data_IF_395648193422
#
_entry.id   IF_395648193422
#
_cell.length_a   1.000
_cell.length_b   1.000
_cell.length_c   1.000
_cell.angle_alpha   90.00
_cell.angle_beta   90.00
_cell.angle_gamma   90.00
#
_symmetry.space_group_name_H-M   'P 1'
#
loop_
_entity.id
_entity.type
_entity.pdbx_description
1 polymer ?
#
# COMPACT_ATOMS: atom_id res chain seq x y z
N UNK A 1 6.47 13.50 -52.53
CA UNK A 1 5.43 12.25 -53.18
C UNK A 1 6.05 10.99 -53.09
N UNK A 2 5.81 9.87 -51.93
CA UNK A 2 5.29 9.52 -50.43
C UNK A 2 5.83 9.42 -49.36
N UNK A 3 5.91 10.40 -48.64
CA UNK A 3 5.02 9.93 -46.98
C UNK A 3 4.73 8.83 -47.35
N UNK A 4 4.67 7.86 -45.77
CA UNK A 4 3.87 7.06 -44.75
C UNK A 4 4.04 5.76 -45.82
N UNK A 5 5.39 5.09 -44.98
CA UNK A 5 4.05 3.76 -44.17
C UNK A 5 5.28 2.95 -43.53
N UNK A 6 4.62 3.08 -42.37
CA UNK A 6 4.95 2.55 -41.03
C UNK A 6 6.60 2.38 -40.27
N UNK A 7 6.78 2.82 -40.12
CA UNK A 7 5.41 3.52 -38.51
C UNK A 7 5.55 2.10 -38.01
N UNK A 8 5.92 2.61 -36.53
CA UNK A 8 5.42 1.82 -35.29
C UNK A 8 5.11 0.16 -35.11
N UNK A 9 6.07 -0.06 -34.77
CA UNK A 9 6.77 -1.22 -34.36
C UNK A 9 6.94 -1.45 -32.93
N UNK A 10 6.54 -0.48 -32.41
CA UNK A 10 6.43 -0.22 -30.90
C UNK A 10 5.47 -0.70 -30.25
N UNK A 11 5.39 -2.12 -30.29
CA UNK A 11 3.95 -2.92 -29.55
C UNK A 11 4.72 -2.96 -28.20
N UNK A 12 4.68 -1.93 -27.27
CA UNK A 12 4.53 -1.80 -25.71
C UNK A 12 3.68 -2.68 -25.74
N UNK A 13 3.83 -4.16 -25.50
CA UNK A 13 2.93 -5.04 -24.98
C UNK A 13 2.78 -5.11 -23.13
N UNK A 14 1.89 -3.60 -23.27
CA UNK A 14 1.55 -3.67 -21.26
C UNK A 14 0.73 -4.68 -21.07
N UNK A 15 1.77 -6.07 -20.71
CA UNK A 15 0.71 -7.00 -20.26
C UNK A 15 0.83 -7.52 -18.75
N UNK A 16 0.78 -6.43 -18.08
CA UNK A 16 0.84 -6.45 -17.00
C UNK A 16 -0.50 -6.02 -16.40
N UNK A 17 -1.64 -6.58 -15.98
CA UNK A 17 -2.56 -6.01 -14.88
C UNK A 17 -2.67 -5.63 -13.57
N UNK A 18 -1.44 -5.09 -13.65
CA UNK A 18 -1.02 -4.28 -12.22
C UNK A 18 -2.06 -3.38 -12.14
N UNK A 19 -3.19 -3.10 -10.86
CA UNK A 19 -4.06 -1.75 -10.92
C UNK A 19 -2.78 -0.72 -9.95
N UNK A 20 -3.22 0.52 -11.01
CA UNK A 20 -2.32 1.46 -10.44
C UNK A 20 -3.19 2.46 -9.50
N UNK A 21 -4.68 2.46 -10.13
CA UNK A 21 -5.80 3.23 -9.41
C UNK A 21 -6.60 2.67 -8.62
N UNK A 22 -6.60 2.77 -7.41
CA UNK A 22 -7.71 2.06 -6.44
C UNK A 22 -9.16 3.05 -6.23
N UNK A 23 -10.19 2.61 -5.91
CA UNK A 23 -11.27 3.14 -5.10
C UNK A 23 -11.39 2.49 -3.85
N UNK A 24 -10.69 3.35 -2.84
CA UNK A 24 -10.55 3.06 -1.13
C UNK A 24 -11.30 3.27 -0.31
N UNK A 25 -11.82 2.21 0.75
CA UNK A 25 -12.84 2.51 1.71
C UNK A 25 -12.17 1.87 2.59
N UNK A 26 -11.32 2.47 3.80
CA UNK A 26 -10.69 1.92 4.96
C UNK A 26 -11.72 2.14 6.13
N UNK A 27 -11.58 1.41 6.82
CA UNK A 27 -11.71 1.44 8.36
C UNK A 27 -10.52 1.19 9.22
N UNK A 28 -9.88 2.08 10.01
CA UNK A 28 -8.94 1.92 10.75
C UNK A 28 -9.30 1.68 12.42
N UNK A 29 -8.66 0.45 12.83
CA UNK A 29 -8.53 0.31 14.20
C UNK A 29 -7.21 0.16 14.46
N UNK A 30 -6.96 0.80 15.79
CA UNK A 30 -5.81 1.00 16.35
C UNK A 30 -6.21 0.43 18.16
N UNK A 31 -5.46 -0.33 18.16
CA UNK A 31 -5.91 -1.10 19.97
C UNK A 31 -4.94 -0.01 20.96
N UNK A 32 -6.21 -0.28 21.91
CA UNK A 32 -5.86 0.72 23.01
C UNK A 32 -5.88 0.57 24.55
N UNK A 33 -5.59 -0.77 24.17
CA UNK A 33 -5.62 -2.31 25.74
C UNK A 33 -4.18 -2.54 26.40
N UNK A 34 -4.65 -2.48 27.62
CA UNK A 34 -3.91 -2.59 28.91
C UNK A 34 -3.03 -1.94 29.30
N UNK A 35 -2.99 -1.26 30.86
CA UNK A 35 -1.43 -0.41 31.00
C UNK A 35 -0.14 -1.18 31.40
N UNK A 36 -0.06 -2.29 30.87
CA UNK A 36 0.79 -3.26 30.88
C UNK A 36 1.01 -4.28 29.74
N UNK A 37 0.56 -3.98 28.73
CA UNK A 37 0.48 -4.29 26.91
C UNK A 37 2.19 -3.31 26.50
N UNK A 38 2.96 -3.96 26.33
CA UNK A 38 3.83 -2.97 25.81
C UNK A 38 4.34 -3.29 24.21
N UNK A 39 3.11 -3.66 23.52
CA UNK A 39 3.09 -3.61 21.83
C UNK A 39 1.27 -2.96 21.56
N UNK A 40 1.38 -2.07 20.67
CA UNK A 40 0.27 -1.86 20.10
C UNK A 40 0.31 -2.12 18.40
N UNK A 41 -1.12 -2.97 18.57
CA UNK A 41 -1.77 -3.22 17.56
C UNK A 41 -2.36 -2.13 16.64
N UNK A 42 -1.62 -2.02 14.88
CA UNK A 42 -2.91 -0.95 13.96
C UNK A 42 -3.28 -1.98 13.40
N UNK A 43 -4.23 -2.25 13.07
CA UNK A 43 -5.00 -2.67 12.29
C UNK A 43 -5.69 -1.85 11.16
N UNK A 44 -5.38 -2.16 9.51
CA UNK A 44 -5.85 -1.31 8.83
C UNK A 44 -7.00 -2.40 7.93
N UNK A 45 -8.16 -2.34 7.93
CA UNK A 45 -9.29 -2.82 7.28
C UNK A 45 -9.81 -2.26 5.81
N UNK A 46 -10.84 -2.98 5.07
CA UNK A 46 -11.77 -2.23 4.41
C UNK A 46 -12.14 -2.49 3.08
N UNK A 47 -12.27 -1.75 2.34
CA UNK A 47 -12.17 -2.08 0.67
C UNK A 47 -11.35 -1.34 -0.35
N UNK A 48 -10.77 -2.31 -0.97
CA UNK A 48 -9.80 -1.45 -2.18
C UNK A 48 -10.19 -1.88 -3.11
N UNK A 49 -10.78 -1.74 -4.46
CA UNK A 49 -11.63 -2.08 -5.41
C UNK A 49 -10.43 -1.14 -6.77
N UNK A 50 -9.87 -2.46 -7.54
CA UNK A 50 -9.51 -1.66 -8.19
C UNK A 50 -10.81 -0.91 -9.58
N UNK A 51 -10.07 0.27 -10.09
CA UNK A 51 -10.42 0.93 -11.55
C UNK A 51 -10.55 0.09 -12.46
N UNK A 52 -9.57 -0.59 -12.94
CA UNK A 52 -9.23 -1.20 -13.84
C UNK A 52 -9.50 -2.70 -14.20
N UNK A 53 -9.37 -3.53 -15.48
CA UNK A 53 -9.74 -4.59 -14.90
C UNK A 53 -8.45 -5.50 -14.32
N UNK A 54 -8.11 -5.61 -13.23
CA UNK A 54 -7.48 -6.85 -12.78
C UNK A 54 -7.56 -7.08 -11.24
N UNK A 55 -6.53 -7.72 -10.45
CA UNK A 55 -6.09 -7.84 -9.04
C UNK A 55 -5.11 -7.80 -8.96
N UNK A 56 -4.49 -7.05 -8.40
CA UNK A 56 -3.31 -6.40 -7.30
C UNK A 56 -2.80 -6.90 -6.27
N UNK A 57 -1.84 -7.67 -6.15
CA UNK A 57 -1.23 -7.82 -3.99
C UNK A 57 -1.06 -6.48 -3.84
N UNK A 58 -1.40 -6.24 -2.45
CA UNK A 58 -1.03 -4.54 -1.73
C UNK A 58 0.13 -5.05 -0.68
N UNK A 59 0.83 -4.13 -0.73
CA UNK A 59 1.79 -3.92 0.49
C UNK A 59 1.51 -2.93 1.16
N UNK A 60 1.68 -2.39 2.71
CA UNK A 60 1.61 -1.97 2.84
C UNK A 60 2.77 -1.49 4.08
N UNK A 61 3.08 -0.42 4.35
CA UNK A 61 4.45 0.25 4.88
C UNK A 61 3.32 1.37 6.04
N UNK A 62 4.24 0.90 7.21
CA UNK A 62 4.35 2.14 8.13
C UNK A 62 5.35 2.20 8.88
N UNK A 63 5.73 3.37 9.31
CA UNK A 63 7.14 3.75 9.85
C UNK A 63 8.85 2.71 10.30
N UNK A 64 8.69 2.41 8.30
CA UNK A 64 9.60 1.83 7.47
C UNK A 64 9.24 0.29 7.62
N UNK A 65 8.46 -0.04 8.47
CA UNK A 65 8.17 -1.45 8.22
C UNK A 65 6.70 -1.84 7.26
N UNK A 66 7.39 -2.74 6.24
CA UNK A 66 6.85 -3.28 5.27
C UNK A 66 6.01 -4.72 5.27
N UNK A 67 4.51 -4.98 5.16
CA UNK A 67 3.76 -5.97 4.92
C UNK A 67 2.73 -6.02 4.06
N UNK A 68 2.83 -7.20 4.01
CA UNK A 68 1.89 -7.71 2.96
C UNK A 68 0.29 -8.00 3.54
N UNK A 69 -0.37 -7.10 2.36
CA UNK A 69 -1.82 -6.65 2.82
C UNK A 69 -2.71 -8.49 2.50
N UNK A 70 -3.52 -8.94 3.24
CA UNK A 70 -4.22 -10.15 2.62
C UNK A 70 -5.86 -9.09 2.26
N UNK A 71 -5.87 -9.71 0.75
CA UNK A 71 -7.03 -9.54 0.10
C UNK A 71 -7.95 -10.30 -0.12
N UNK A 72 -9.33 -10.25 -0.22
CA UNK A 72 -10.54 -11.04 -0.84
C UNK A 72 -10.81 -10.58 -2.43
N UNK A 73 -10.57 -11.18 -2.91
CA UNK A 73 -10.54 -11.47 -4.54
C UNK A 73 -12.40 -11.44 -4.74
N UNK A 74 -13.02 -11.59 -4.43
CA UNK A 74 -14.30 -11.49 -4.37
C UNK A 74 -15.02 -9.96 -4.05
N UNK A 75 -14.79 -10.02 -3.02
CA UNK A 75 -15.29 -8.59 -2.20
C UNK A 75 -14.56 -7.71 -2.32
N UNK A 76 -13.17 -7.69 -3.10
CA UNK A 76 -12.33 -6.42 -2.77
C UNK A 76 -11.85 -6.34 -1.53
N UNK A 77 -12.27 -6.93 -0.44
CA UNK A 77 -12.02 -6.54 1.12
C UNK A 77 -10.66 -6.70 1.51
N UNK A 78 -9.85 -6.11 2.34
CA UNK A 78 -8.62 -6.57 2.29
C UNK A 78 -8.16 -6.15 4.05
N UNK A 79 -7.05 -6.64 4.81
CA UNK A 79 -6.94 -6.32 5.85
C UNK A 79 -5.30 -6.46 6.06
N UNK A 80 -4.93 -5.48 7.00
CA UNK A 80 -3.27 -5.58 7.52
C UNK A 80 -2.84 -5.22 8.92
N UNK A 81 -2.18 -5.92 9.26
CA UNK A 81 -1.91 -5.35 11.05
C UNK A 81 -0.21 -4.89 11.13
N UNK A 82 0.16 -4.15 11.72
CA UNK A 82 1.32 -4.04 12.26
C UNK A 82 1.51 -4.29 14.01
N UNK A 83 2.83 -4.43 14.36
CA UNK A 83 2.98 -4.74 15.65
C UNK A 83 4.17 -3.93 16.08
N UNK A 84 4.03 -2.76 16.85
CA UNK A 84 5.28 -2.22 17.03
C UNK A 84 5.66 -1.89 18.85
N UNK A 85 6.42 -1.54 19.69
CA UNK A 85 6.34 -1.67 20.79
C UNK A 85 5.79 -0.68 21.14
N UNK A 86 5.32 0.04 22.29
CA UNK A 86 4.46 0.63 22.59
C UNK A 86 5.16 1.87 22.87
N UNK A 87 6.15 2.17 23.18
CA UNK A 87 7.30 3.70 22.90
C UNK A 87 7.81 3.94 21.35
N UNK A 88 7.39 2.54 20.19
CA UNK A 88 7.78 3.75 19.12
C UNK A 88 6.62 3.83 18.19
N UNK A 89 5.56 4.34 18.92
CA UNK A 89 4.07 4.40 18.15
C UNK A 89 3.18 5.40 19.48
N UNK A 90 4.00 6.69 19.53
CA UNK A 90 3.19 7.69 20.61
C UNK A 90 1.65 7.94 20.24
N UNK A 91 0.61 8.58 20.65
CA UNK A 91 -0.31 8.93 20.38
C UNK A 91 -0.14 10.02 19.27
N UNK A 92 -0.78 9.80 17.78
CA UNK A 92 -0.71 10.73 17.06
C UNK A 92 -1.51 10.18 15.73
N UNK A 93 -1.26 10.84 14.33
CA UNK A 93 -2.02 10.48 13.02
C UNK A 93 -0.63 9.28 12.61
N UNK A 94 -0.88 8.60 11.69
CA UNK A 94 0.53 8.05 11.36
C UNK A 94 -0.25 8.02 10.03
N UNK A 95 0.51 7.75 8.64
CA UNK A 95 0.07 7.84 7.23
C UNK A 95 0.88 6.29 7.01
N UNK A 96 -0.19 5.47 6.58
CA UNK A 96 0.18 3.99 6.42
C UNK A 96 -0.12 4.29 4.55
N UNK A 97 1.22 3.93 4.17
CA UNK A 97 0.99 4.04 2.50
C UNK A 97 0.94 2.36 2.19
N UNK A 98 -0.04 2.26 1.20
CA UNK A 98 -0.09 1.10 0.05
C UNK A 98 0.64 0.90 -1.48
N UNK A 99 1.53 -0.11 -1.31
CA UNK A 99 1.65 0.10 -3.04
C UNK A 99 1.35 -1.29 -3.57
N UNK A 100 1.75 -1.42 -5.20
CA UNK A 100 1.07 -2.64 -5.96
C UNK A 100 2.69 -3.47 -5.83
N UNK A 101 2.71 -3.96 -6.62
CA UNK A 101 4.06 -5.40 -6.87
C UNK A 101 5.23 -4.33 -7.52
N UNK A 102 5.15 -3.64 -8.29
CA UNK A 102 5.51 -2.05 -8.69
C UNK A 102 6.30 -0.95 -7.88
N UNK A 103 5.60 -0.81 -6.95
CA UNK A 103 5.70 0.64 -6.14
C UNK A 103 6.39 -0.59 -4.81
N UNK A 104 6.19 -2.00 -4.87
CA UNK A 104 7.22 -2.29 -3.40
C UNK A 104 8.71 -2.70 -3.84
N UNK A 105 8.32 -3.01 -5.51
CA UNK A 105 9.45 -3.37 -5.61
C UNK A 105 10.45 -2.08 -5.56
N UNK A 106 9.73 -1.06 -6.32
CA UNK A 106 10.49 0.58 -6.28
C UNK A 106 11.14 0.75 -4.99
N UNK A 107 10.20 0.77 -3.64
CA UNK A 107 10.62 1.30 -2.23
C UNK A 107 11.60 0.49 -1.95
N UNK A 108 12.01 -0.89 -2.00
CA UNK A 108 12.43 -1.99 -1.75
C UNK A 108 14.12 -1.48 -2.15
N UNK A 109 13.91 -1.06 -3.69
CA UNK A 109 15.23 -0.24 -4.16
C UNK A 109 15.42 0.86 -3.38
N UNK A 110 14.65 1.43 -3.11
CA UNK A 110 14.79 3.12 -2.52
C UNK A 110 15.23 2.95 -1.29
N UNK A 111 14.88 2.12 -0.27
CA UNK A 111 15.32 1.87 0.99
C UNK A 111 16.90 1.52 0.88
N UNK A 112 17.41 0.61 0.25
CA UNK A 112 18.88 0.39 -0.07
C UNK A 112 19.69 1.52 0.03
N UNK A 113 19.31 2.45 -0.98
CA UNK A 113 19.84 3.80 -1.03
C UNK A 113 19.74 4.91 -0.59
N UNK A 114 19.39 4.95 0.52
CA UNK A 114 18.78 6.11 1.37
C UNK A 114 17.41 6.59 0.91
N UNK A 115 16.68 6.39 -0.08
CA UNK A 115 15.96 7.52 -0.93
C UNK A 115 14.24 6.79 -0.79
N UNK A 116 14.18 6.20 0.37
CA UNK A 116 13.04 6.32 0.47
C UNK A 116 11.70 6.62 0.20
N UNK A 117 11.31 8.01 0.47
CA UNK A 117 10.42 8.61 0.38
C UNK A 117 10.03 9.69 -1.07
N UNK A 118 10.95 8.79 -2.08
CA UNK A 118 10.65 9.26 -4.20
C UNK A 118 9.69 8.40 -4.37
N UNK A 119 9.06 7.26 -3.89
CA UNK A 119 8.47 6.42 -4.28
C UNK A 119 7.23 6.60 -3.78
N UNK A 120 6.58 6.94 -4.81
CA UNK A 120 4.72 7.28 -4.74
C UNK A 120 3.48 5.95 -4.56
N UNK A 121 2.72 6.10 -3.21
CA UNK A 121 1.97 5.09 -2.92
C UNK A 121 1.02 4.82 -3.60
N UNK A 122 0.07 3.83 -4.12
CA UNK A 122 -1.16 4.02 -5.07
C UNK A 122 -2.47 4.49 -4.17
N UNK A 123 -2.26 4.26 -3.00
CA UNK A 123 -3.34 5.42 -1.82
C UNK A 123 -2.62 5.13 -0.69
N UNK A 124 -2.91 5.97 0.34
CA UNK A 124 -2.91 6.36 1.79
C UNK A 124 -4.10 6.35 2.69
N UNK A 125 -4.10 5.68 3.94
CA UNK A 125 -4.95 5.11 4.64
C UNK A 125 -4.21 6.00 5.99
N UNK A 126 -4.63 6.68 6.71
CA UNK A 126 -4.79 7.41 8.18
C UNK A 126 -5.52 7.05 9.31
N UNK A 127 -3.93 6.70 10.24
CA UNK A 127 -4.44 5.79 11.03
C UNK A 127 -4.24 7.12 12.02
N UNK A 128 -5.48 7.16 12.93
CA UNK A 128 -5.10 7.92 14.27
C UNK A 128 -5.72 6.68 15.66
N UNK A 129 -4.35 7.34 16.34
CA UNK A 129 -3.69 6.60 17.54
C UNK A 129 -3.90 7.10 18.86
N UNK A 130 -4.69 6.86 19.60
CA UNK A 130 -5.19 8.32 20.84
C UNK A 130 -5.07 8.29 22.11
N UNK A 131 -4.25 6.75 21.97
CA UNK A 131 -3.43 5.90 23.42
C UNK A 131 -1.98 6.70 23.24
#
# INVERSE_FOLDING_TARGET
MNWVLVGFLSVFVKLALSCDEFDVRPVTYSSSEAVLSTETVILIEGEAKCKEKGSSNLYAELNGVLQPVARHIETDNFQVSFVFNHKDVPKGEYTVRFYNEKGVTAYLRSSKGGFVSDVPPVFTVTVRHKV
#
